data_IF_174165590048
#
_entry.id   IF_174165590048
#
_cell.length_a   1.000
_cell.length_b   1.000
_cell.length_c   1.000
_cell.angle_alpha   90.00
_cell.angle_beta   90.00
_cell.angle_gamma   90.00
#
_symmetry.space_group_name_H-M   'P 1'
#
loop_
_entity.id
_entity.type
_entity.pdbx_description
1 polymer ?
#
# COMPACT_ATOMS: atom_id res chain seq x y z
N UNK A 1 -19.25 41.56 -5.81
CA UNK A 1 -18.98 41.38 -4.99
C UNK A 1 -18.53 39.27 -5.02
N UNK A 2 -19.19 38.51 -5.87
CA UNK A 2 -18.99 37.26 -6.02
C UNK A 2 -18.08 37.06 -6.80
N UNK A 3 -16.83 37.52 -7.72
CA UNK A 3 -15.90 37.76 -7.89
C UNK A 3 -14.73 37.10 -7.14
N UNK A 4 -14.66 37.92 -6.21
CA UNK A 4 -13.54 37.95 -4.97
C UNK A 4 -13.59 36.86 -4.23
N UNK A 5 -15.07 36.33 -3.92
CA UNK A 5 -15.94 35.39 -2.90
C UNK A 5 -15.17 34.30 -3.83
N UNK A 6 -15.42 33.89 -5.45
CA UNK A 6 -15.09 33.40 -6.20
C UNK A 6 -13.82 32.77 -5.65
N UNK A 7 -12.81 33.76 -6.24
CA UNK A 7 -11.17 33.93 -6.45
C UNK A 7 -10.67 33.25 -4.64
N UNK A 8 -11.27 34.06 -3.94
CA UNK A 8 -10.67 33.54 -2.66
C UNK A 8 -10.59 31.50 -2.07
N UNK A 9 -12.40 31.60 -2.65
CA UNK A 9 -12.75 30.46 -2.41
C UNK A 9 -11.91 29.02 -3.21
N UNK A 10 -11.47 29.50 -4.65
CA UNK A 10 -10.24 28.87 -5.32
C UNK A 10 -9.33 28.53 -4.75
N UNK A 11 -8.44 29.14 -4.02
CA UNK A 11 -7.55 29.48 -3.34
C UNK A 11 -7.58 28.31 -1.85
N UNK A 12 -8.37 28.95 -1.41
CA UNK A 12 -8.13 27.26 -0.10
C UNK A 12 -8.75 26.71 -0.70
N UNK A 13 -9.49 26.22 -1.71
CA UNK A 13 -9.37 24.34 -2.18
C UNK A 13 -8.41 23.94 -2.74
N UNK A 14 -7.62 24.89 -3.47
CA UNK A 14 -6.43 24.59 -3.94
C UNK A 14 -5.59 24.69 -3.34
N UNK A 15 -5.32 24.98 -2.14
CA UNK A 15 -4.27 24.64 -0.66
C UNK A 15 -4.92 23.32 0.02
N UNK A 16 -6.20 23.08 0.14
CA UNK A 16 -6.90 22.23 0.74
C UNK A 16 -6.42 20.90 -0.04
N UNK A 17 -6.77 20.58 -1.33
CA UNK A 17 -6.30 19.58 -1.81
C UNK A 17 -4.38 19.13 -2.21
N UNK A 18 -3.63 20.78 -2.13
CA UNK A 18 -2.27 20.25 -2.10
C UNK A 18 -2.03 20.01 -0.78
N UNK A 19 -2.52 20.17 0.13
CA UNK A 19 -1.77 19.69 1.48
C UNK A 19 -2.27 18.15 1.49
N UNK A 20 -3.90 17.62 1.09
CA UNK A 20 -4.21 16.63 0.94
C UNK A 20 -2.83 15.77 -0.09
N UNK A 21 -2.84 16.39 -0.89
CA UNK A 21 -1.55 15.69 -2.39
C UNK A 21 -0.21 15.59 -1.55
N UNK A 22 0.22 16.23 -0.81
CA UNK A 22 1.50 16.55 0.13
C UNK A 22 1.94 15.23 1.28
N UNK A 23 0.51 15.11 2.13
CA UNK A 23 0.27 14.11 3.00
C UNK A 23 0.30 12.87 2.56
N UNK A 24 -0.74 12.53 1.59
CA UNK A 24 -0.84 11.45 1.24
C UNK A 24 0.41 10.84 0.23
N UNK A 25 0.87 11.52 -0.32
CA UNK A 25 2.33 11.07 -1.13
C UNK A 25 3.67 10.74 0.15
N UNK A 26 3.44 11.18 0.51
CA UNK A 26 4.28 11.28 2.41
C UNK A 26 4.50 10.08 2.84
N UNK A 27 2.68 9.90 2.55
CA UNK A 27 2.19 8.63 3.20
C UNK A 27 2.52 7.17 2.39
N UNK A 28 2.29 7.08 1.32
CA UNK A 28 2.28 6.20 0.43
C UNK A 28 3.89 5.95 0.23
N UNK A 29 4.93 6.80 -0.05
CA UNK A 29 6.49 6.60 0.03
C UNK A 29 6.80 5.73 1.36
N UNK A 30 6.11 6.08 2.51
CA UNK A 30 6.68 5.43 3.68
C UNK A 30 5.54 4.16 3.83
N UNK A 31 5.22 3.86 3.59
CA UNK A 31 4.00 2.54 3.12
C UNK A 31 4.80 1.60 2.04
N UNK A 32 5.14 2.09 1.11
CA UNK A 32 5.43 1.58 0.05
C UNK A 32 6.95 0.55 0.35
N UNK A 33 8.08 1.53 0.91
CA UNK A 33 9.38 0.79 1.48
C UNK A 33 9.36 0.10 2.83
N UNK A 34 8.05 0.01 3.02
CA UNK A 34 8.01 -1.18 4.23
C UNK A 34 7.25 -2.21 3.72
N UNK A 35 5.87 -2.16 2.49
CA UNK A 35 5.80 -3.30 1.68
C UNK A 35 6.89 -4.09 0.91
N UNK A 36 7.65 -3.39 0.39
CA UNK A 36 8.92 -3.62 -0.48
C UNK A 36 9.28 -4.42 0.80
N UNK A 37 10.04 -4.07 1.85
CA UNK A 37 10.95 -4.93 2.89
C UNK A 37 10.09 -6.17 2.96
N UNK A 38 8.47 -6.32 3.50
CA UNK A 38 7.81 -7.25 3.47
C UNK A 38 8.10 -8.42 2.43
N UNK A 39 7.71 -7.56 0.75
CA UNK A 39 7.68 -8.82 -0.37
C UNK A 39 9.40 -8.85 -0.04
N UNK A 40 10.41 -8.42 -0.01
CA UNK A 40 11.59 -9.18 0.05
C UNK A 40 11.70 -10.60 1.13
N UNK A 41 11.21 -10.20 2.24
CA UNK A 41 11.49 -11.51 3.64
C UNK A 41 10.30 -12.43 2.78
N UNK A 42 9.24 -11.89 2.41
CA UNK A 42 8.29 -13.73 1.62
C UNK A 42 8.93 -14.12 1.00
N UNK A 43 9.54 -13.54 0.02
CA UNK A 43 10.64 -14.30 -0.87
C UNK A 43 11.55 -14.79 -0.32
N UNK A 44 12.15 -14.91 0.40
CA UNK A 44 13.40 -15.50 1.25
C UNK A 44 12.65 -16.75 2.04
N UNK A 45 11.32 -16.49 2.52
CA UNK A 45 11.04 -17.99 3.34
C UNK A 45 10.32 -18.43 2.17
N UNK A 46 9.81 -17.96 1.04
CA UNK A 46 9.67 -18.96 0.21
C UNK A 46 10.43 -19.88 -0.21
N UNK A 47 11.70 -18.98 -0.54
CA UNK A 47 13.00 -19.87 -0.67
C UNK A 47 13.60 -21.06 0.32
N UNK A 48 13.07 -20.82 1.41
CA UNK A 48 13.77 -21.39 2.23
C UNK A 48 12.58 -22.66 2.17
N UNK A 49 11.72 -22.68 2.56
CA UNK A 49 10.52 -23.34 2.89
C UNK A 49 10.37 -24.52 1.30
N UNK A 50 10.88 -23.87 -0.01
CA UNK A 50 11.52 -24.88 -1.23
C UNK A 50 12.41 -25.19 -1.26
N UNK A 51 13.35 -25.14 -0.21
CA UNK A 51 14.36 -25.97 -0.04
C UNK A 51 14.73 -26.73 0.61
N UNK A 52 13.72 -26.25 2.09
CA UNK A 52 13.11 -27.56 2.75
C UNK A 52 12.68 -28.95 2.26
N UNK A 53 11.72 -28.81 1.26
CA UNK A 53 11.09 -29.68 0.65
C UNK A 53 11.90 -30.14 -0.16
N UNK A 54 12.75 -29.63 -1.09
CA UNK A 54 13.57 -30.31 -1.92
C UNK A 54 14.83 -30.90 -1.39
N UNK A 55 15.30 -30.69 0.07
CA UNK A 55 15.88 -31.47 1.19
C UNK A 55 15.03 -32.69 1.54
N UNK A 56 13.67 -33.05 1.73
CA UNK A 56 12.97 -34.21 2.29
C UNK A 56 13.08 -33.97 3.57
N UNK A 57 12.62 -32.76 4.81
CA UNK A 57 13.26 -32.93 5.84
C UNK A 57 12.33 -33.21 6.67
N UNK A 58 12.25 -34.86 7.13
CA UNK A 58 11.60 -35.51 8.40
C UNK A 58 11.49 -35.28 9.80
N UNK A 59 12.48 -34.43 10.27
CA UNK A 59 12.77 -33.78 11.61
C UNK A 59 11.73 -32.93 11.71
N UNK A 60 10.61 -33.53 13.01
CA UNK A 60 9.54 -32.95 12.97
C UNK A 60 9.31 -31.71 13.82
N UNK A 61 10.48 -31.32 14.39
CA UNK A 61 10.88 -29.89 15.26
C UNK A 61 11.21 -28.36 14.03
N UNK A 62 12.06 -29.36 12.91
CA UNK A 62 12.17 -28.35 11.99
C UNK A 62 10.84 -28.49 11.21
N UNK A 63 9.65 -29.24 10.62
CA UNK A 63 8.10 -29.10 9.70
C UNK A 63 7.50 -28.42 10.74
N UNK A 64 7.73 -28.05 12.26
CA UNK A 64 7.03 -26.98 12.65
C UNK A 64 7.58 -25.12 12.61
N UNK A 65 8.71 -25.30 12.53
CA UNK A 65 9.35 -24.31 11.95
C UNK A 65 8.91 -23.60 10.80
N UNK A 66 8.87 -24.76 9.83
CA UNK A 66 8.54 -24.40 8.50
C UNK A 66 6.84 -24.18 8.29
N UNK A 67 6.04 -24.87 8.58
CA UNK A 67 5.12 -24.57 9.24
C UNK A 67 4.64 -23.13 9.67
N UNK A 68 5.20 -22.86 11.18
CA UNK A 68 5.72 -20.96 11.15
C UNK A 68 5.88 -20.66 10.07
N UNK A 69 6.77 -20.63 9.35
CA UNK A 69 7.43 -19.61 8.76
C UNK A 69 5.83 -19.39 7.10
N UNK A 70 5.67 -20.68 6.75
CA UNK A 70 4.51 -20.34 6.05
C UNK A 70 3.24 -19.73 6.10
N UNK A 71 2.97 -20.32 7.45
CA UNK A 71 1.70 -19.59 7.93
C UNK A 71 1.58 -17.68 8.33
N UNK A 72 3.16 -17.07 8.78
CA UNK A 72 3.78 -16.25 8.62
C UNK A 72 3.73 -16.07 6.88
N UNK A 73 4.39 -16.08 6.12
CA UNK A 73 3.89 -15.96 4.86
C UNK A 73 2.74 -15.57 3.71
N UNK A 74 2.08 -16.28 4.35
CA UNK A 74 0.46 -16.61 3.44
C UNK A 74 0.10 -15.36 4.30
N UNK A 75 0.12 -14.99 5.62
CA UNK A 75 -0.40 -13.42 6.18
C UNK A 75 -0.16 -12.37 5.89
N UNK A 76 1.62 -12.62 5.29
CA UNK A 76 1.81 -10.80 4.39
C UNK A 76 1.72 -11.06 3.46
N UNK A 77 1.74 -12.12 2.42
CA UNK A 77 0.93 -11.82 1.04
C UNK A 77 -0.95 -11.35 1.56
N UNK A 78 -1.47 -11.37 2.24
CA UNK A 78 -2.99 -11.25 2.51
C UNK A 78 -2.62 -9.84 3.18
N UNK A 79 -1.85 -9.38 3.87
CA UNK A 79 -1.34 -8.17 4.12
C UNK A 79 -1.01 -6.79 2.76
N UNK A 80 -0.43 -7.56 2.09
CA UNK A 80 0.23 -6.65 0.99
C UNK A 80 -0.90 -6.51 0.02
N UNK A 81 -1.99 -7.07 0.09
CA UNK A 81 -2.72 -7.79 -1.18
C UNK A 81 -4.19 -6.41 -0.62
N UNK A 82 -4.64 -6.35 1.09
CA UNK A 82 -4.98 -5.20 1.60
C UNK A 82 -4.96 -3.75 1.21
N UNK A 83 -2.91 -3.81 1.62
CA UNK A 83 -2.50 -2.26 0.75
C UNK A 83 -2.76 -2.09 -0.38
N UNK A 84 -2.58 -3.16 -1.46
CA UNK A 84 -2.67 -2.90 -2.76
C UNK A 84 -4.08 -2.39 -3.37
N UNK A 85 -5.19 -3.01 -2.88
CA UNK A 85 -6.67 -2.55 -2.57
C UNK A 85 -6.93 -1.28 -2.25
N UNK A 86 -6.34 -1.08 -0.75
CA UNK A 86 -6.76 0.40 -0.20
C UNK A 86 -6.16 1.65 -1.12
N UNK A 87 -4.73 1.80 -1.59
CA UNK A 87 -4.34 2.66 -2.21
C UNK A 87 -5.11 2.70 -4.09
N UNK A 88 -5.74 1.68 -4.91
CA UNK A 88 -6.41 1.64 -5.60
C UNK A 88 -7.75 2.43 -5.08
N UNK A 89 -8.40 2.21 -4.45
CA UNK A 89 -9.62 3.15 -4.31
C UNK A 89 -8.81 4.56 -4.09
N UNK A 90 -8.02 4.62 -3.21
CA UNK A 90 -7.97 5.94 -2.67
C UNK A 90 -7.60 6.91 -4.17
N UNK A 91 -6.52 6.42 -4.88
CA UNK A 91 -5.74 6.60 -6.25
C UNK A 91 -7.40 7.25 -7.03
N UNK A 92 -8.22 6.06 -7.26
CA UNK A 92 -9.51 5.78 -8.08
C UNK A 92 -10.23 7.63 -7.41
N UNK A 93 -10.53 7.88 -5.98
CA UNK A 93 -10.86 8.88 -5.83
C UNK A 93 -10.17 10.08 -5.76
N UNK A 94 -8.81 10.17 -5.88
CA UNK A 94 -8.09 11.42 -6.11
C UNK A 94 -8.81 11.76 -7.33
N UNK A 95 -8.76 11.06 -8.46
CA UNK A 95 -8.92 10.76 -10.23
C UNK A 95 -10.18 11.80 -10.04
N UNK A 96 -11.11 11.70 -9.60
CA UNK A 96 -12.89 11.95 -9.65
C UNK A 96 -12.32 13.15 -8.84
N UNK A 97 -11.83 13.62 -7.78
CA UNK A 97 -11.84 15.11 -7.08
C UNK A 97 -11.20 15.24 -8.09
N UNK A 98 -9.62 15.20 -9.31
CA UNK A 98 -9.44 16.71 -10.02
C UNK A 98 -10.16 16.51 -11.02
N UNK A 99 -10.98 15.15 -11.78
CA UNK A 99 -11.94 15.09 -12.81
C UNK A 99 -13.04 16.54 -12.61
N UNK A 100 -13.56 16.13 -11.19
CA UNK A 100 -14.78 16.91 -10.93
C UNK A 100 -14.54 18.59 -10.92
N UNK A 101 -13.37 18.93 -10.14
CA UNK A 101 -12.61 20.29 -10.56
C UNK A 101 -12.26 21.22 -11.83
N UNK A 102 -11.91 20.01 -12.62
CA UNK A 102 -11.46 20.36 -13.82
C UNK A 102 -13.00 20.72 -14.96
N UNK A 103 -14.03 20.01 -14.48
CA UNK A 103 -15.35 20.38 -14.67
C UNK A 103 -15.87 21.69 -14.08
N UNK A 104 -15.90 21.58 -13.10
CA UNK A 104 -16.30 23.28 -12.89
C UNK A 104 -15.94 24.21 -12.89
N UNK A 105 -14.70 24.70 -13.62
CA UNK A 105 -13.94 25.90 -14.51
C UNK A 105 -14.08 25.27 -15.57
#
# INVERSE_FOLDING_TARGET
MELAVSAVTGEIVSRFISFLLSKYSSHEISEEKQLERLQQLLLRVSTVVEEADGRYITNSGMLMQLKGLADAMYRGHHVLDMFRCRNKIQENSIKELLITWQNLW
#
